data_IF_267785298483
#
_entry.id   IF_267785298483
#
_cell.length_a   1.000
_cell.length_b   1.000
_cell.length_c   1.000
_cell.angle_alpha   90.00
_cell.angle_beta   90.00
_cell.angle_gamma   90.00
#
_symmetry.space_group_name_H-M   'P 1'
#
loop_
_entity.id
_entity.type
_entity.pdbx_description
1 polymer ?
#
# COMPACT_ATOMS: atom_id res chain seq x y z
N UNK A 1 -4.79 6.11 -4.95
CA UNK A 1 -3.54 4.87 -4.55
C UNK A 1 -3.60 5.54 -3.02
N UNK A 2 -3.83 4.40 -1.86
CA UNK A 2 -2.29 4.64 -0.63
C UNK A 2 -1.51 3.45 -0.59
N UNK A 3 -0.22 3.51 -0.68
CA UNK A 3 0.91 2.79 -0.13
C UNK A 3 1.19 3.22 0.86
N UNK A 4 0.82 1.75 1.55
CA UNK A 4 1.40 2.19 2.99
C UNK A 4 2.81 1.63 3.26
N UNK A 5 3.39 1.91 3.90
CA UNK A 5 5.15 1.58 4.43
C UNK A 5 5.21 0.13 4.90
N UNK A 6 6.37 -0.27 4.99
CA UNK A 6 6.60 -1.22 5.36
C UNK A 6 5.60 -1.61 7.10
N UNK A 7 5.44 -2.33 7.24
CA UNK A 7 4.78 -2.11 8.60
C UNK A 7 5.07 -3.83 8.56
N UNK A 8 5.45 -3.72 10.54
CA UNK A 8 6.14 -5.21 10.94
C UNK A 8 4.88 -6.36 11.67
N UNK A 9 4.68 -7.17 11.28
CA UNK A 9 3.50 -8.00 11.23
C UNK A 9 2.86 -7.83 13.02
N UNK A 10 1.56 -7.78 13.47
CA UNK A 10 0.95 -7.25 14.16
C UNK A 10 1.06 -5.73 14.49
N UNK A 11 1.64 -4.94 14.11
CA UNK A 11 1.54 -3.75 13.98
C UNK A 11 0.75 -2.96 13.08
N UNK A 12 0.55 -1.72 13.14
CA UNK A 12 -0.34 -0.97 12.45
C UNK A 12 0.29 0.58 12.04
N UNK A 13 -0.33 0.60 10.44
CA UNK A 13 -0.27 2.19 10.35
C UNK A 13 -1.10 2.82 9.60
N UNK A 14 -1.16 4.12 10.05
CA UNK A 14 -2.11 4.85 8.75
C UNK A 14 -2.02 6.14 8.73
N UNK A 15 -2.71 5.75 7.29
CA UNK A 15 -3.06 7.03 6.11
C UNK A 15 -3.98 7.66 5.72
N UNK A 16 -3.78 8.80 5.34
CA UNK A 16 -4.93 9.95 5.27
C UNK A 16 -5.10 10.26 3.62
N UNK A 17 -6.62 10.35 3.34
CA UNK A 17 -7.00 10.74 2.27
C UNK A 17 -7.75 11.65 2.49
N UNK A 18 -7.44 12.82 1.57
CA UNK A 18 -8.24 14.77 1.59
C UNK A 18 -9.50 14.43 0.59
N UNK A 19 -10.33 14.32 0.62
CA UNK A 19 -11.40 14.21 -0.04
C UNK A 19 -12.40 15.61 -0.18
N UNK A 20 -12.55 16.22 -1.71
CA UNK A 20 -13.24 17.94 -1.43
C UNK A 20 -14.10 17.92 -2.64
N UNK A 21 -15.08 18.28 -2.88
CA UNK A 21 -16.09 18.62 -3.10
C UNK A 21 -16.20 19.87 -4.09
N UNK A 22 -15.30 19.44 -4.98
CA UNK A 22 -15.24 20.62 -5.78
C UNK A 22 -16.30 20.51 -6.74
N UNK A 23 -17.54 20.48 -6.82
CA UNK A 23 -18.95 20.14 -7.61
C UNK A 23 -19.63 21.80 -7.21
N UNK A 24 -20.97 22.10 -7.59
CA UNK A 24 -22.01 22.85 -7.49
C UNK A 24 -22.58 22.65 -6.45
N UNK A 25 -23.10 21.49 -6.23
CA UNK A 25 -24.01 20.33 -5.60
C UNK A 25 -23.59 19.70 -4.31
N UNK A 26 -24.33 19.45 -3.27
CA UNK A 26 -23.99 18.41 -2.37
C UNK A 26 -23.63 17.28 -2.79
N UNK A 27 -22.46 16.79 -2.82
CA UNK A 27 -21.70 15.56 -2.79
C UNK A 27 -22.71 14.11 -1.38
N UNK A 28 -23.88 13.61 -1.61
CA UNK A 28 -24.14 12.45 -0.79
C UNK A 28 -22.90 11.17 -0.98
N UNK A 29 -22.94 10.55 -0.01
CA UNK A 29 -21.88 9.21 0.20
C UNK A 29 -23.51 8.30 0.37
N UNK A 30 -23.49 7.79 -0.62
CA UNK A 30 -24.01 6.62 -0.20
C UNK A 30 -23.83 5.08 0.24
N UNK A 31 -23.00 4.63 0.15
CA UNK A 31 -22.54 3.77 0.95
C UNK A 31 -20.85 3.89 0.42
N UNK A 32 -19.77 3.12 1.73
CA UNK A 32 -18.71 2.68 1.43
C UNK A 32 -18.01 1.90 2.22
N UNK A 33 -17.06 1.02 1.70
CA UNK A 33 -16.60 -0.16 2.19
C UNK A 33 -15.53 -0.18 1.73
N UNK A 34 -14.40 -1.14 2.38
CA UNK A 34 -13.37 -1.94 2.30
C UNK A 34 -13.89 -3.32 2.47
N UNK A 35 -13.38 -4.27 1.47
CA UNK A 35 -13.47 -5.70 1.76
C UNK A 35 -12.70 -6.43 2.96
N UNK A 36 -11.46 -6.41 2.61
CA UNK A 36 -10.36 -7.06 3.34
C UNK A 36 -10.12 -6.28 4.62
N UNK A 37 -10.45 -7.09 5.11
CA UNK A 37 -10.13 -6.64 6.69
C UNK A 37 -8.90 -6.29 7.04
N UNK A 38 -7.71 -6.52 6.73
CA UNK A 38 -6.24 -5.53 7.23
C UNK A 38 -6.80 -4.31 7.02
N UNK A 39 -7.75 -3.89 6.25
CA UNK A 39 -7.70 -2.35 6.45
C UNK A 39 -9.37 -1.43 7.14
N UNK A 40 -8.84 -0.75 7.73
CA UNK A 40 -10.29 -0.22 8.60
C UNK A 40 -10.22 1.41 8.32
N UNK A 41 -11.85 1.85 8.20
CA UNK A 41 -12.02 2.97 8.01
C UNK A 41 -11.95 3.39 9.53
N UNK A 42 -11.10 4.61 9.56
CA UNK A 42 -11.39 5.21 11.07
C UNK A 42 -12.29 6.09 11.29
N UNK A 43 -12.90 7.06 10.28
CA UNK A 43 -13.59 8.29 10.53
C UNK A 43 -13.78 8.25 8.97
N UNK A 44 -15.36 7.86 8.52
CA UNK A 44 -15.85 7.53 7.24
C UNK A 44 -16.22 8.85 6.71
N UNK A 45 -15.92 9.13 5.42
CA UNK A 45 -16.43 10.16 4.25
C UNK A 45 -18.16 10.96 4.85
N UNK A 46 -17.89 11.88 5.42
CA UNK A 46 -19.46 12.20 5.55
C UNK A 46 -19.85 13.23 3.92
N UNK A 47 -21.14 13.61 3.28
CA UNK A 47 -21.61 14.41 2.97
C UNK A 47 -20.86 16.01 2.60
N UNK A 48 -20.59 15.99 1.30
CA UNK A 48 -19.59 17.15 1.14
C UNK A 48 -20.24 18.17 0.39
N UNK A 49 -20.51 19.77 1.02
CA UNK A 49 -21.39 20.59 0.32
C UNK A 49 -20.16 21.97 0.01
N UNK A 50 -20.55 22.25 -1.14
CA UNK A 50 -19.99 22.70 -2.43
C UNK A 50 -18.63 23.12 -1.89
N UNK A 51 -17.50 22.74 -2.42
CA UNK A 51 -16.25 23.47 -1.93
C UNK A 51 -15.76 23.13 -0.13
N UNK A 52 -16.21 22.01 0.35
CA UNK A 52 -16.29 21.41 1.29
C UNK A 52 -15.02 20.18 1.39
N UNK A 53 -14.19 20.23 2.18
CA UNK A 53 -13.50 18.81 1.97
C UNK A 53 -13.41 18.16 3.53
N UNK A 54 -13.04 16.77 3.45
CA UNK A 54 -13.09 15.68 4.82
C UNK A 54 -11.76 15.36 4.43
N UNK A 55 -11.17 14.37 5.50
CA UNK A 55 -9.75 13.96 5.73
C UNK A 55 -10.34 12.72 6.07
N UNK A 56 -10.39 11.48 5.81
CA UNK A 56 -10.68 10.28 5.76
C UNK A 56 -9.33 9.85 6.09
N UNK A 57 -9.14 8.96 7.67
CA UNK A 57 -7.90 8.15 7.82
C UNK A 57 -8.17 6.45 7.82
N UNK A 58 -7.24 5.68 7.42
CA UNK A 58 -7.26 4.28 6.78
C UNK A 58 -6.38 3.52 7.60
N UNK A 59 -6.70 2.88 8.74
CA UNK A 59 -5.21 1.96 9.76
C UNK A 59 -5.18 0.63 8.60
N UNK A 60 -4.00 0.29 8.35
CA UNK A 60 -3.76 -1.18 7.70
C UNK A 60 -3.12 -1.50 9.30
N UNK A 61 -3.61 -2.92 9.25
CA UNK A 61 -3.43 -3.88 10.36
C UNK A 61 -2.05 -4.92 9.22
N UNK A 62 -1.18 -5.06 9.82
CA UNK A 62 -0.22 -6.01 9.27
C UNK A 62 -0.52 -6.83 9.98
N UNK A 63 -0.60 -8.19 8.82
CA UNK A 63 -0.33 -9.73 8.88
C UNK A 63 0.29 -10.59 8.04
N UNK A 64 0.89 -11.46 7.99
CA UNK A 64 1.37 -12.31 7.80
C UNK A 64 1.31 -11.81 5.79
N UNK A 65 2.53 -11.67 5.15
CA UNK A 65 2.27 -11.17 3.55
C UNK A 65 2.03 -9.81 3.04
N UNK A 66 1.41 -9.64 1.94
CA UNK A 66 1.27 -8.60 1.24
C UNK A 66 -0.81 -8.61 1.42
N UNK A 67 -1.08 -7.46 1.31
CA UNK A 67 -2.52 -6.75 1.70
C UNK A 67 -2.83 -6.17 0.20
N UNK A 68 -3.84 -6.10 0.02
CA UNK A 68 -4.18 -5.45 -1.08
C UNK A 68 -5.88 -5.34 -1.27
N UNK A 69 -6.90 -4.17 -1.27
CA UNK A 69 -7.88 -3.71 -1.82
C UNK A 69 -8.29 -2.70 -2.25
N UNK A 70 -9.68 -2.62 -1.94
CA UNK A 70 -10.36 -0.94 -2.85
C UNK A 70 -10.86 -0.43 -1.46
N UNK A 71 -10.54 0.91 -1.09
CA UNK A 71 -11.66 1.45 -0.65
C UNK A 71 -12.77 2.03 -1.81
N UNK A 72 -14.11 1.61 -1.57
CA UNK A 72 -15.37 1.89 -2.53
C UNK A 72 -15.88 2.71 -1.79
N UNK A 73 -16.33 3.95 -2.69
CA UNK A 73 -17.19 5.03 -1.99
C UNK A 73 -18.34 4.76 -3.20
N UNK A 74 -19.73 5.18 -2.90
CA UNK A 74 -20.88 5.17 -3.91
C UNK A 74 -21.50 6.72 -3.44
N UNK A 75 -21.55 7.21 -4.83
CA UNK A 75 -21.63 8.99 -4.37
C UNK A 75 -22.96 9.01 -5.78
N UNK A 76 -23.83 10.51 -5.16
CA UNK A 76 -24.66 10.96 -5.88
C UNK A 76 -24.56 11.46 -7.39
N UNK A 77 -23.12 11.29 -7.95
CA UNK A 77 -22.58 11.65 -9.08
C UNK A 77 -22.85 10.70 -10.46
N UNK A 78 -23.83 11.15 -11.35
CA UNK A 78 -24.30 9.88 -12.30
C UNK A 78 -23.19 9.85 -13.41
N UNK A 79 -22.15 10.68 -13.53
CA UNK A 79 -21.26 10.35 -14.53
C UNK A 79 -20.06 9.17 -13.75
N UNK A 80 -19.97 9.60 -12.36
CA UNK A 80 -18.89 8.79 -11.68
C UNK A 80 -19.85 8.23 -9.98
N UNK A 81 -20.46 7.17 -10.46
CA UNK A 81 -21.05 7.03 -8.97
C UNK A 81 -20.36 5.97 -8.42
N UNK A 82 -19.16 5.87 -8.52
CA UNK A 82 -18.62 4.89 -7.81
C UNK A 82 -16.82 5.31 -7.85
N UNK A 83 -16.06 5.51 -6.75
CA UNK A 83 -14.66 5.73 -6.69
C UNK A 83 -13.89 4.92 -6.02
N UNK A 84 -12.90 4.16 -6.60
CA UNK A 84 -12.28 3.59 -6.06
C UNK A 84 -10.69 3.92 -5.59
N UNK A 85 -10.52 3.71 -4.47
CA UNK A 85 -8.91 4.21 -3.88
C UNK A 85 -8.28 2.71 -3.52
N UNK A 86 -7.06 2.16 -3.90
CA UNK A 86 -6.10 1.10 -4.00
C UNK A 86 -5.86 1.55 -3.21
N UNK A 87 -5.70 0.33 -2.07
CA UNK A 87 -4.98 0.18 -0.54
C UNK A 87 -3.88 -1.05 -1.18
N UNK A 88 -2.45 -0.61 -0.86
CA UNK A 88 -1.60 -1.71 -0.58
C UNK A 88 -0.53 -1.43 0.43
N UNK A 89 -0.57 -2.94 1.07
CA UNK A 89 0.28 -3.02 2.74
C UNK A 89 1.18 -3.53 1.90
N UNK A 90 2.51 -3.77 2.27
CA UNK A 90 3.37 -4.47 2.60
C UNK A 90 3.55 -5.46 1.33
N UNK A 91 3.04 -4.49 0.12
CA UNK A 91 3.38 -5.06 -1.42
C UNK A 91 4.64 -5.83 -1.60
N UNK A 92 4.78 -6.70 -1.90
CA UNK A 92 6.01 -7.64 -2.65
C UNK A 92 6.77 -6.52 -3.28
N UNK A 93 8.25 -5.76 -2.68
CA UNK A 93 8.64 -4.71 -4.03
C UNK A 93 9.56 -4.36 -2.31
N UNK A 94 11.03 -3.84 -2.86
CA UNK A 94 11.78 -3.07 -2.04
C UNK A 94 11.43 -1.89 -2.09
N UNK A 95 11.08 -1.83 -0.85
CA UNK A 95 10.64 -0.32 -0.42
C UNK A 95 12.03 -0.39 1.00
N UNK A 96 12.18 1.47 0.93
CA UNK A 96 12.89 1.75 1.71
C UNK A 96 12.43 1.42 3.24
N UNK A 97 13.08 0.46 3.90
CA UNK A 97 13.19 0.34 5.12
C UNK A 97 12.54 -1.20 5.29
N UNK A 98 12.73 -1.70 4.47
CA UNK A 98 11.81 -3.68 4.30
C UNK A 98 13.24 -4.50 4.49
N UNK A 99 12.99 -5.40 4.43
CA UNK A 99 14.20 -6.60 5.09
C UNK A 99 14.54 -6.85 3.35
N UNK A 100 15.51 -6.84 3.03
CA UNK A 100 15.78 -7.35 1.30
C UNK A 100 15.09 -8.67 0.99
N UNK A 101 14.58 -9.15 0.32
CA UNK A 101 14.03 -10.58 -0.13
C UNK A 101 15.00 -11.17 0.26
N UNK A 102 15.16 -12.46 0.33
CA UNK A 102 16.24 -13.72 0.73
C UNK A 102 16.61 -13.76 -0.89
N UNK A 103 18.30 -14.90 -1.09
CA UNK A 103 17.94 -15.41 -2.71
C UNK A 103 19.41 -15.74 -2.22
N UNK A 104 19.32 -17.37 -3.15
CA UNK A 104 20.81 -17.88 -3.60
C UNK A 104 20.76 -18.22 -4.92
N UNK A 105 22.51 -17.52 -4.98
CA UNK A 105 23.16 -17.86 -6.56
C UNK A 105 24.05 -18.70 -6.37
N UNK A 106 24.31 -19.61 -7.30
CA UNK A 106 25.21 -20.59 -7.44
C UNK A 106 26.65 -19.65 -8.38
N UNK A 107 27.31 -19.63 -7.37
CA UNK A 107 28.89 -19.23 -8.10
C UNK A 107 29.41 -20.53 -9.35
N UNK A 108 29.03 -19.49 -10.25
CA UNK A 108 29.23 -20.07 -11.90
C UNK A 108 31.27 -19.56 -12.28
N UNK A 109 31.18 -18.60 -11.43
CA UNK A 109 33.04 -18.32 -12.19
C UNK A 109 33.37 -17.48 -11.04
N UNK A 110 35.23 -18.25 -10.98
CA UNK A 110 36.03 -17.78 -10.47
C UNK A 110 36.09 -17.87 -8.56
N UNK A 111 35.42 -19.22 -8.43
CA UNK A 111 35.01 -19.63 -7.06
C UNK A 111 33.96 -20.79 -6.66
N UNK A 112 33.40 -21.27 -5.76
CA UNK A 112 32.58 -22.54 -5.56
C UNK A 112 31.92 -22.61 -4.54
N UNK A 113 30.68 -22.95 -4.80
CA UNK A 113 29.39 -22.96 -3.68
C UNK A 113 28.30 -22.00 -4.13
N UNK A 114 27.47 -21.64 -3.18
CA UNK A 114 26.54 -20.34 -3.51
C UNK A 114 26.91 -19.47 -2.81
N UNK A 115 25.97 -18.24 -2.86
CA UNK A 115 26.21 -16.99 -1.97
C UNK A 115 24.57 -16.71 -1.45
N UNK A 116 24.30 -16.73 -0.72
CA UNK A 116 22.75 -16.56 0.18
C UNK A 116 22.95 -14.85 0.87
N UNK A 117 21.92 -13.93 0.46
CA UNK A 117 22.49 -12.94 1.22
C UNK A 117 21.64 -12.83 2.36
N UNK A 118 21.15 -13.88 3.20
CA UNK A 118 20.92 -13.71 4.87
C UNK A 118 22.03 -13.69 5.53
N UNK A 119 23.30 -14.63 4.59
CA UNK A 119 24.60 -14.85 5.25
C UNK A 119 25.26 -13.63 5.48
N UNK A 120 24.88 -12.54 4.88
CA UNK A 120 25.24 -11.28 5.17
C UNK A 120 24.62 -10.32 5.67
N UNK A 121 24.11 -10.60 6.56
CA UNK A 121 23.21 -9.55 7.56
C UNK A 121 24.62 -8.90 8.76
N UNK A 122 23.86 -7.60 8.27
CA UNK A 122 25.21 -6.57 8.94
C UNK A 122 26.45 -6.07 7.99
N UNK A 123 26.44 -6.66 6.82
CA UNK A 123 27.41 -6.50 5.65
C UNK A 123 26.92 -5.41 4.79
N UNK A 124 27.49 -4.58 4.23
CA UNK A 124 26.94 -3.78 2.85
C UNK A 124 27.29 -4.79 1.69
N UNK A 125 26.01 -5.08 0.82
CA UNK A 125 26.20 -5.41 -0.13
C UNK A 125 25.67 -4.97 -1.22
N UNK A 126 26.78 -4.99 -2.28
CA UNK A 126 26.11 -4.08 -3.67
C UNK A 126 26.09 -5.38 -5.06
N UNK A 127 24.77 -5.78 -5.45
CA UNK A 127 24.21 -6.31 -7.04
C UNK A 127 24.41 -5.34 -7.64
N UNK A 128 25.51 -6.06 -8.67
CA UNK A 128 25.08 -5.48 -10.13
C UNK A 128 25.18 -6.64 -11.05
N UNK A 129 23.96 -6.31 -11.81
CA UNK A 129 23.54 -6.80 -13.15
C UNK A 129 24.27 -6.79 -14.37
N UNK A 130 24.59 -7.86 -14.87
CA UNK A 130 25.28 -7.46 -16.31
C UNK A 130 24.57 -8.74 -17.33
N UNK A 131 23.99 -7.82 -18.58
CA UNK A 131 24.04 -8.55 -19.69
C UNK A 131 25.05 -9.01 -20.49
N UNK A 132 25.46 -10.27 -20.96
CA UNK A 132 26.72 -10.88 -22.00
C UNK A 132 26.14 -10.21 -22.96
N UNK A 133 27.59 -9.50 -23.65
CA UNK A 133 27.34 -9.01 -24.82
C UNK A 133 27.75 -9.91 -26.13
#
# INVERSE_FOLDING_TARGET
ELNYPFVENGDSYTLSLDVTNNGNSTLNIEDQYISNTDFQIENPLQNLSPGESQTVNIIYFADEGNSSSGYRIFINDPDEPEIIVELNGNIDGINIGEPAPDFELDVIANGSGSFQLSDHLGQIVVLAFFAPG
#
